data_IF_017948999541
#
_entry.id   IF_017948999541
#
_cell.length_a   1.000
_cell.length_b   1.000
_cell.length_c   1.000
_cell.angle_alpha   90.00
_cell.angle_beta   90.00
_cell.angle_gamma   90.00
#
_symmetry.space_group_name_H-M   'P 1'
#
loop_
_entity.id
_entity.type
_entity.pdbx_description
1 polymer ?
#
# COMPACT_ATOMS: atom_id res chain seq x y z
N UNK A 1 30.58 -10.38 4.01
CA UNK A 1 28.96 -10.85 2.80
C UNK A 1 28.10 -11.23 3.83
N UNK A 2 27.06 -10.38 4.24
CA UNK A 2 25.90 -10.98 5.25
C UNK A 2 25.35 -12.28 4.35
N UNK A 3 25.52 -13.34 4.93
CA UNK A 3 24.01 -14.58 4.62
C UNK A 3 23.46 -14.43 5.98
N UNK A 4 22.24 -13.82 5.44
CA UNK A 4 20.90 -13.20 6.09
C UNK A 4 19.81 -14.27 5.91
N UNK A 5 19.13 -14.38 6.72
CA UNK A 5 17.76 -15.56 6.77
C UNK A 5 16.63 -14.39 6.08
N UNK A 6 15.91 -14.66 5.59
CA UNK A 6 14.74 -13.49 5.39
C UNK A 6 14.24 -12.43 6.25
N UNK A 7 13.78 -13.37 7.53
CA UNK A 7 13.46 -11.67 8.75
C UNK A 7 14.23 -11.46 9.17
N UNK A 8 16.24 -11.58 9.41
CA UNK A 8 17.12 -10.62 9.36
C UNK A 8 17.17 -9.52 8.03
N UNK A 9 16.88 -10.10 6.55
CA UNK A 9 17.34 -8.94 5.61
C UNK A 9 15.71 -7.87 5.68
N UNK A 10 14.67 -8.71 5.95
CA UNK A 10 13.49 -7.11 6.39
C UNK A 10 13.69 -6.46 7.50
N UNK A 11 14.58 -7.03 8.18
CA UNK A 11 14.88 -6.48 9.68
C UNK A 11 16.74 -5.14 9.30
N UNK A 12 17.00 -5.90 8.50
CA UNK A 12 18.18 -4.89 7.79
C UNK A 12 17.82 -4.04 6.65
N UNK A 13 16.97 -4.13 6.31
CA UNK A 13 16.24 -2.86 4.90
C UNK A 13 15.70 -1.82 5.95
N UNK A 14 14.71 -2.53 6.90
CA UNK A 14 14.29 -1.23 8.13
C UNK A 14 15.06 -0.59 9.30
N UNK A 15 16.05 -1.24 9.28
CA UNK A 15 17.12 -0.18 9.92
C UNK A 15 18.20 0.24 9.79
N UNK A 16 18.87 0.33 8.10
CA UNK A 16 19.60 0.75 7.20
C UNK A 16 19.04 0.78 5.91
N UNK A 17 18.55 1.90 6.35
CA UNK A 17 17.72 2.71 4.73
C UNK A 17 18.05 2.61 3.31
N UNK A 18 19.68 2.92 3.47
CA UNK A 18 20.47 3.03 1.81
C UNK A 18 21.04 1.95 1.92
N UNK A 19 22.07 1.03 2.96
CA UNK A 19 22.55 -0.18 2.47
C UNK A 19 21.76 -1.19 2.49
N UNK A 20 20.73 -1.76 3.10
CA UNK A 20 19.94 -2.84 3.25
C UNK A 20 18.83 -2.85 1.94
N UNK A 21 18.28 -2.13 0.88
CA UNK A 21 17.61 -2.41 0.29
C UNK A 21 18.80 -2.60 -1.09
N UNK A 22 20.42 -2.01 -1.44
CA UNK A 22 21.14 -2.10 -2.18
C UNK A 22 21.30 -3.80 -1.74
N UNK A 23 21.79 -4.11 -0.72
CA UNK A 23 22.00 -5.75 0.01
C UNK A 23 21.09 -6.41 -0.51
N UNK A 24 19.76 -6.43 -0.52
CA UNK A 24 18.70 -7.23 -1.15
C UNK A 24 18.75 -7.42 -2.25
N UNK A 25 19.15 -6.22 -2.98
CA UNK A 25 19.08 -6.40 -4.59
C UNK A 25 20.32 -7.12 -5.16
N UNK A 26 21.77 -6.66 -4.38
CA UNK A 26 22.72 -8.32 -4.72
C UNK A 26 22.39 -9.29 -4.80
N UNK A 27 21.80 -9.67 -3.57
CA UNK A 27 22.03 -11.04 -3.32
C UNK A 27 20.71 -11.45 -3.97
N UNK A 28 19.63 -10.72 -4.38
CA UNK A 28 18.23 -10.83 -4.87
C UNK A 28 17.31 -11.84 -4.10
N UNK A 29 17.75 -11.21 -2.71
CA UNK A 29 16.83 -11.57 -1.91
C UNK A 29 15.83 -11.08 -1.75
N UNK A 30 14.57 -12.26 -1.35
CA UNK A 30 12.98 -11.69 -1.28
C UNK A 30 12.54 -12.53 -1.70
N UNK A 31 11.01 -13.12 -0.46
CA UNK A 31 10.23 -13.53 -0.74
C UNK A 31 8.79 -13.06 -1.16
N UNK A 32 8.00 -13.24 -1.96
CA UNK A 32 6.62 -12.52 -2.24
C UNK A 32 5.85 -13.20 -1.21
N UNK A 33 5.64 -14.37 -0.37
CA UNK A 33 4.96 -14.67 0.00
C UNK A 33 4.97 -13.62 1.86
N UNK A 34 6.40 -13.32 1.64
CA UNK A 34 5.93 -11.61 2.77
C UNK A 34 5.49 -10.82 3.02
N UNK A 35 5.77 -10.41 1.30
CA UNK A 35 4.80 -9.28 0.61
C UNK A 35 3.36 -9.27 1.35
N UNK A 36 2.53 -10.53 0.62
CA UNK A 36 1.42 -10.63 1.20
C UNK A 36 1.10 -10.77 2.62
N UNK A 37 1.88 -11.48 3.69
CA UNK A 37 2.19 -11.41 4.85
C UNK A 37 2.16 -9.46 5.80
N UNK A 38 2.64 -8.63 4.82
CA UNK A 38 3.03 -7.27 5.11
C UNK A 38 1.67 -6.82 4.84
N UNK A 39 0.97 -7.06 3.65
CA UNK A 39 -0.39 -6.17 2.90
C UNK A 39 -1.05 -6.58 3.84
N UNK A 40 -1.44 -7.83 4.13
CA UNK A 40 -2.27 -8.31 5.69
C UNK A 40 -2.50 -7.74 6.43
N UNK A 41 -1.20 -7.41 6.94
CA UNK A 41 -0.61 -6.72 8.15
C UNK A 41 -1.23 -4.73 8.10
N UNK A 42 -1.01 -4.84 7.09
CA UNK A 42 -1.84 -3.14 6.34
C UNK A 42 -3.01 -2.86 6.58
N UNK A 43 -3.66 -4.24 5.98
CA UNK A 43 -5.08 -4.34 6.50
C UNK A 43 -5.36 -4.40 7.75
N UNK A 44 -4.85 -5.28 8.23
CA UNK A 44 -5.33 -5.62 9.58
C UNK A 44 -5.16 -3.89 10.65
N UNK A 45 -4.07 -3.25 10.11
CA UNK A 45 -3.42 -1.91 11.03
C UNK A 45 -4.68 -0.92 10.36
N UNK A 46 -4.96 -0.67 9.21
CA UNK A 46 -5.96 0.55 8.90
C UNK A 46 -7.65 -0.29 10.01
N UNK A 47 -7.67 -1.46 9.84
CA UNK A 47 -8.91 -1.60 10.38
C UNK A 47 -8.91 -1.10 12.25
N UNK A 48 -7.83 -1.93 12.66
CA UNK A 48 -7.17 -1.89 14.04
C UNK A 48 -7.05 -0.43 14.58
N UNK A 49 -6.49 0.73 13.62
CA UNK A 49 -6.54 2.21 13.71
C UNK A 49 -8.34 3.09 13.61
N UNK A 50 -9.10 2.79 12.98
CA UNK A 50 -10.15 2.74 13.01
C UNK A 50 -11.67 2.51 13.58
N UNK A 51 -11.04 0.90 14.16
CA UNK A 51 -12.30 0.87 15.15
C UNK A 51 -11.86 0.21 16.77
N UNK A 52 -10.77 -0.11 16.94
CA UNK A 52 -10.35 -0.25 17.97
C UNK A 52 -9.09 0.75 18.87
N UNK A 53 -9.12 1.39 18.11
CA UNK A 53 -8.09 3.17 18.96
C UNK A 53 -9.55 3.75 19.96
N UNK A 54 -9.32 4.26 20.38
CA UNK A 54 -9.69 4.87 22.26
C UNK A 54 -10.51 5.89 21.56
N UNK A 55 -12.01 5.96 21.87
CA UNK A 55 -12.97 6.81 21.83
C UNK A 55 -12.73 8.35 21.54
N UNK A 56 -12.16 8.65 22.84
CA UNK A 56 -11.31 9.99 22.73
C UNK A 56 -10.89 10.45 21.74
N UNK A 57 -9.92 9.46 20.89
CA UNK A 57 -8.62 9.71 19.84
C UNK A 57 -9.30 10.05 18.37
N UNK A 58 -10.37 8.46 18.17
CA UNK A 58 -10.87 8.45 17.12
C UNK A 58 -12.50 7.67 17.43
N UNK A 59 -13.52 8.67 17.59
CA UNK A 59 -14.84 8.56 17.86
C UNK A 59 -15.57 7.63 16.82
N UNK A 60 -16.04 6.43 17.03
CA UNK A 60 -16.59 5.43 15.95
C UNK A 60 -18.00 6.02 14.98
N UNK A 61 -17.05 5.79 13.77
CA UNK A 61 -18.20 6.28 12.92
C UNK A 61 -19.74 5.88 13.08
N UNK A 62 -20.89 6.59 12.96
CA UNK A 62 -21.99 6.40 13.15
C UNK A 62 -22.60 5.27 11.66
N UNK A 63 -21.91 5.22 10.40
CA UNK A 63 -22.08 4.37 9.07
C UNK A 63 -21.41 3.42 9.74
N UNK A 64 -22.62 2.19 8.91
CA UNK A 64 -22.45 0.87 9.09
C UNK A 64 -21.14 -0.08 8.52
N UNK A 65 -20.52 -0.40 9.40
CA UNK A 65 -19.01 -1.16 9.05
C UNK A 65 -18.88 -1.55 7.37
N UNK A 66 -17.92 -1.40 6.65
CA UNK A 66 -18.13 -1.89 5.67
C UNK A 66 -16.29 -2.44 5.46
N UNK A 67 -16.01 -3.15 4.91
CA UNK A 67 -14.44 -3.93 5.05
C UNK A 67 -13.98 -3.08 3.37
N UNK A 68 -14.86 -2.94 2.60
CA UNK A 68 -14.66 -2.54 1.14
C UNK A 68 -13.33 -1.66 1.26
N UNK A 69 -13.21 -0.38 2.18
CA UNK A 69 -12.70 0.38 1.62
C UNK A 69 -11.31 -0.06 2.69
N UNK A 70 -11.13 -0.62 3.31
CA UNK A 70 -10.08 -1.10 3.69
C UNK A 70 -8.95 -2.05 2.94
N UNK A 71 -9.86 -2.78 2.05
CA UNK A 71 -9.83 -3.46 1.12
C UNK A 71 -8.80 -3.05 -0.11
N UNK A 72 -9.82 -1.75 -0.61
CA UNK A 72 -8.86 -0.79 -1.61
C UNK A 72 -7.89 0.04 -0.75
N UNK A 73 -7.70 0.36 -0.08
CA UNK A 73 -7.30 0.94 0.23
C UNK A 73 -5.71 0.30 1.00
N UNK A 74 -5.49 -0.77 1.62
CA UNK A 74 -4.46 -1.66 1.33
C UNK A 74 -4.24 -2.30 -0.13
N UNK A 75 -4.51 -3.12 -1.07
CA UNK A 75 -4.45 -4.09 -2.03
C UNK A 75 -4.88 -3.50 -3.30
N UNK A 76 -5.67 -2.47 -3.44
CA UNK A 76 -5.69 -1.89 -4.89
C UNK A 76 -4.70 -1.20 -5.20
N UNK A 77 -4.66 0.40 -3.55
CA UNK A 77 -4.17 1.47 -3.97
C UNK A 77 -2.05 0.43 -4.16
N UNK A 78 -2.04 -0.19 -3.06
CA UNK A 78 -0.67 -0.76 -2.92
C UNK A 78 -0.64 -1.29 -4.67
N UNK A 79 -1.72 -2.19 -5.55
CA UNK A 79 -1.39 -2.83 -6.58
C UNK A 79 -1.00 -2.08 -7.62
N UNK A 80 -2.13 -0.87 -7.86
CA UNK A 80 -1.80 0.55 -9.00
C UNK A 80 -0.81 0.74 -8.77
N UNK A 81 0.21 1.23 -7.29
CA UNK A 81 1.30 1.67 -7.07
C UNK A 81 2.62 0.60 -7.61
N UNK A 82 2.73 -0.60 -7.64
CA UNK A 82 3.02 -1.34 -8.28
C UNK A 82 3.12 -1.74 -9.43
N UNK A 83 1.93 -1.46 -10.17
CA UNK A 83 1.77 -1.13 -11.79
C UNK A 83 1.73 -0.59 -12.20
N UNK A 84 1.71 1.15 -11.38
CA UNK A 84 2.21 2.52 -11.96
C UNK A 84 3.72 2.44 -12.36
N UNK A 85 4.49 2.34 -10.89
CA UNK A 85 5.79 2.44 -10.79
C UNK A 85 6.48 1.68 -12.00
N UNK A 86 6.11 0.04 -12.02
CA UNK A 86 6.39 -1.01 -12.80
C UNK A 86 6.17 0.00 -14.67
N UNK A 87 5.17 0.70 -15.13
CA UNK A 87 4.76 1.29 -16.14
C UNK A 87 6.07 2.36 -16.32
N UNK A 88 6.29 3.22 -14.91
CA UNK A 88 6.90 4.25 -15.13
C UNK A 88 8.03 3.56 -15.11
N UNK A 89 8.55 2.61 -15.11
CA UNK A 89 10.17 2.05 -14.64
C UNK A 89 10.41 1.70 -16.23
N UNK A 90 9.45 1.60 -17.15
CA UNK A 90 9.97 1.03 -18.60
C UNK A 90 9.76 2.59 -19.18
N UNK A 91 8.83 3.47 -18.59
CA UNK A 91 9.56 5.05 -19.30
C UNK A 91 10.74 5.43 -19.22
N UNK A 92 11.50 5.67 -17.91
CA UNK A 92 12.51 5.67 -17.22
C UNK A 92 13.92 4.67 -17.62
N UNK A 93 13.60 3.89 -18.09
CA UNK A 93 14.67 3.09 -18.24
C UNK A 93 15.20 2.13 -16.80
N UNK A 94 14.61 1.67 -16.23
CA UNK A 94 14.96 0.82 -14.94
C UNK A 94 14.87 -0.43 -15.26
N UNK A 95 15.55 -0.77 -14.29
CA UNK A 95 15.65 -2.57 -14.13
C UNK A 95 15.01 -3.25 -12.88
N UNK A 96 14.14 -2.52 -12.41
CA UNK A 96 12.94 -3.24 -11.60
C UNK A 96 12.18 -3.98 -12.52
N UNK A 97 11.94 -5.21 -12.15
CA UNK A 97 11.03 -6.12 -11.92
C UNK A 97 9.87 -5.69 -10.83
N UNK A 98 8.50 -6.08 -11.75
CA UNK A 98 7.38 -6.08 -10.94
C UNK A 98 7.26 -6.63 -9.90
N UNK A 99 7.80 -8.18 -9.45
CA UNK A 99 8.39 -8.64 -8.60
C UNK A 99 9.21 -8.30 -7.43
N UNK A 100 10.22 -7.51 -7.84
CA UNK A 100 10.85 -6.78 -6.88
C UNK A 100 10.41 -5.41 -6.01
N UNK A 101 9.67 -4.93 -7.47
CA UNK A 101 8.65 -3.76 -7.15
C UNK A 101 8.04 -3.70 -5.65
N UNK A 102 7.36 -5.25 -5.75
CA UNK A 102 6.16 -5.23 -5.05
C UNK A 102 6.69 -5.65 -3.60
N UNK A 103 7.54 -6.49 -3.61
CA UNK A 103 8.55 -7.07 -2.73
C UNK A 103 9.10 -5.88 -1.60
N UNK A 104 10.27 -4.65 -2.04
CA UNK A 104 11.01 -3.20 -1.58
C UNK A 104 10.05 -2.18 -1.10
N UNK A 105 8.65 -2.30 -2.00
CA UNK A 105 8.13 -1.66 -1.35
C UNK A 105 7.02 -1.69 -0.32
N UNK A 106 6.28 -3.37 -0.46
CA UNK A 106 6.16 -3.67 0.89
C UNK A 106 7.28 -3.98 2.39
N UNK A 107 8.45 -3.83 2.52
CA UNK A 107 9.09 -3.81 3.08
C UNK A 107 9.71 -1.90 3.56
N UNK A 108 9.63 -1.23 2.87
CA UNK A 108 9.00 0.02 2.82
C UNK A 108 7.98 0.37 3.81
N UNK A 109 7.00 -0.16 4.39
CA UNK A 109 5.73 -0.08 4.65
C UNK A 109 5.91 -0.61 6.27
N UNK A 110 6.66 -1.35 6.67
CA UNK A 110 6.39 -2.11 7.91
C UNK A 110 6.55 -1.05 9.04
N UNK A 111 7.24 0.34 9.27
CA UNK A 111 7.36 0.95 10.04
C UNK A 111 5.80 1.98 10.53
N UNK A 112 5.62 2.19 8.99
CA UNK A 112 4.52 2.59 9.36
C UNK A 112 3.07 1.79 10.13
N UNK A 113 3.33 0.67 9.64
CA UNK A 113 1.81 -0.96 10.24
C UNK A 113 2.63 -0.79 11.27
N UNK A 114 3.76 -0.94 12.07
CA UNK A 114 4.06 -0.84 13.15
C UNK A 114 3.84 0.89 13.97
N UNK A 115 4.07 1.58 13.82
CA UNK A 115 3.41 2.86 14.19
C UNK A 115 2.24 2.95 14.75
N UNK A 116 1.19 2.39 13.34
CA UNK A 116 0.07 2.45 13.99
C UNK A 116 -0.80 1.32 14.70
N UNK A 117 0.27 0.31 14.90
CA UNK A 117 -0.39 -0.23 15.84
C UNK A 117 0.16 -0.28 17.76
N UNK A 118 1.27 1.08 17.76
CA UNK A 118 1.11 1.57 18.65
C UNK A 118 0.40 2.62 18.78
N UNK A 119 0.29 3.32 18.08
CA UNK A 119 -0.92 4.64 18.30
C UNK A 119 -1.87 3.53 18.88
N UNK A 120 -2.75 2.74 18.47
CA UNK A 120 -3.78 1.92 18.42
C UNK A 120 -3.67 1.76 20.12
N UNK A 121 -2.46 1.11 20.27
CA UNK A 121 -2.10 0.76 21.82
C UNK A 121 -2.12 2.07 22.98
N UNK A 122 -1.52 3.00 22.73
CA UNK A 122 -1.40 4.38 22.80
C UNK A 122 -2.86 4.89 23.18
N UNK A 123 -3.37 4.71 22.23
CA UNK A 123 -4.70 5.45 22.28
C UNK A 123 -5.94 4.99 23.78
N UNK A 124 -5.66 3.91 24.47
CA UNK A 124 -6.18 3.60 25.29
C UNK A 124 -5.25 3.81 26.74
N UNK A 125 -4.20 4.39 26.86
CA UNK A 125 -3.03 4.63 27.80
C UNK A 125 -3.56 6.00 27.99
N UNK A 126 -3.14 7.12 26.94
CA UNK A 126 -3.18 8.53 27.02
C UNK A 126 -4.31 9.00 26.96
N UNK A 127 -4.25 10.57 27.76
CA UNK A 127 -5.86 11.32 27.42
C UNK A 127 -5.44 12.02 26.10
N UNK A 128 -6.88 12.84 25.69
CA UNK A 128 -6.68 14.04 24.95
C UNK A 128 -5.68 15.06 25.19
N UNK A 129 -5.35 15.31 26.16
CA UNK A 129 -4.07 16.73 26.40
C UNK A 129 -2.61 16.15 26.06
N UNK A 130 -2.50 14.86 26.01
CA UNK A 130 -1.65 14.30 25.30
C UNK A 130 -1.31 13.58 24.07
N UNK A 131 -2.29 14.32 22.86
CA UNK A 131 -2.70 13.79 21.57
C UNK A 131 -1.04 13.92 20.82
N UNK A 132 -0.16 15.10 21.67
CA UNK A 132 0.94 15.14 20.72
C UNK A 132 2.00 13.39 21.13
N UNK A 133 2.02 13.05 21.65
CA UNK A 133 2.48 11.68 21.60
C UNK A 133 2.01 10.56 20.88
N UNK A 134 0.83 10.50 20.47
CA UNK A 134 -0.07 9.78 19.50
C UNK A 134 0.41 10.13 18.13
N UNK A 135 0.29 11.65 17.88
CA UNK A 135 0.96 12.34 16.52
C UNK A 135 2.64 11.80 16.30
N UNK A 136 3.27 12.43 17.41
CA UNK A 136 4.25 11.95 17.28
C UNK A 136 4.98 10.95 16.68
N UNK A 137 4.65 9.74 17.25
CA UNK A 137 4.66 8.05 16.67
C UNK A 137 4.45 8.17 15.60
N UNK A 138 2.95 8.52 14.71
CA UNK A 138 2.53 8.23 13.66
C UNK A 138 3.39 9.16 12.57
N UNK A 139 3.79 10.08 12.76
CA UNK A 139 5.15 10.82 11.88
C UNK A 139 6.29 10.37 12.03
N UNK A 140 7.03 9.93 13.14
CA UNK A 140 7.96 8.68 12.89
C UNK A 140 7.44 7.86 11.83
N UNK A 141 6.52 6.99 11.57
CA UNK A 141 6.43 5.67 11.54
C UNK A 141 6.17 6.53 10.06
N UNK A 142 5.30 7.51 9.37
CA UNK A 142 4.97 7.84 8.60
C UNK A 142 6.80 8.31 7.54
N UNK A 143 7.13 8.99 7.71
CA UNK A 143 8.73 9.51 7.41
C UNK A 143 9.77 8.55 7.42
N UNK A 144 10.25 7.92 8.46
CA UNK A 144 10.86 6.28 7.86
C UNK A 144 10.36 5.49 7.10
N UNK A 145 9.16 5.28 7.00
CA UNK A 145 8.47 4.74 5.81
C UNK A 145 8.73 5.32 4.57
N UNK A 146 8.43 6.65 4.44
CA UNK A 146 8.31 7.32 3.01
C UNK A 146 10.00 7.29 2.38
N UNK A 147 11.76 7.95 3.91
CA UNK A 147 12.91 7.07 3.53
C UNK A 147 13.23 6.06 2.76
N UNK A 148 12.27 5.09 3.76
CA UNK A 148 12.72 3.64 3.19
C UNK A 148 12.11 3.53 1.65
N UNK A 149 11.29 4.09 1.47
CA UNK A 149 10.01 3.76 0.34
C UNK A 149 11.44 4.20 -0.89
N UNK A 150 11.38 5.54 -0.53
CA UNK A 150 12.50 5.93 -1.69
C UNK A 150 14.06 5.38 -1.77
N UNK A 151 14.46 4.79 -0.61
CA UNK A 151 15.86 3.96 -1.23
C UNK A 151 14.99 2.71 -1.75
N UNK A 152 14.31 2.04 -1.13
CA UNK A 152 13.82 0.83 -2.16
C UNK A 152 13.19 1.46 -3.75
N UNK A 153 12.71 2.04 -4.06
CA UNK A 153 12.54 2.45 -5.49
C UNK A 153 14.21 2.83 -6.38
N UNK A 154 14.74 3.60 -5.86
CA UNK A 154 16.16 4.26 -5.81
C UNK A 154 16.82 2.57 -5.83
N UNK A 155 16.95 2.02 -5.13
CA UNK A 155 17.60 0.44 -5.78
C UNK A 155 17.42 -0.74 -6.15
N UNK A 156 15.62 -0.47 -6.37
CA UNK A 156 14.92 -1.31 -7.01
C UNK A 156 15.64 -1.14 -8.36
N UNK A 157 15.58 -0.04 -8.90
CA UNK A 157 15.33 0.68 -10.78
C UNK A 157 16.77 0.97 -10.78
N UNK A 158 17.80 1.03 -9.71
CA UNK A 158 18.93 1.83 -9.97
C UNK A 158 19.25 3.08 -10.36
N UNK A 159 18.31 3.97 -10.46
CA UNK A 159 18.22 5.05 -10.04
C UNK A 159 19.16 6.28 -9.71
N UNK A 160 19.45 7.34 -10.08
CA UNK A 160 20.19 8.41 -9.53
C UNK A 160 18.89 9.47 -8.51
N UNK A 161 19.67 9.77 -7.78
CA UNK A 161 18.69 10.43 -6.40
C UNK A 161 17.48 11.17 -7.37
N UNK A 162 17.65 12.03 -8.23
CA UNK A 162 17.08 13.09 -9.02
C UNK A 162 15.99 12.40 -9.95
N UNK A 163 16.28 11.23 -10.61
CA UNK A 163 15.79 10.33 -11.23
C UNK A 163 14.59 9.26 -10.50
N UNK A 164 15.18 9.58 -8.98
CA UNK A 164 14.27 8.52 -8.08
C UNK A 164 13.07 9.43 -7.75
N UNK A 165 12.85 10.67 -7.52
CA UNK A 165 12.27 11.64 -7.29
C UNK A 165 11.54 11.96 -8.75
N UNK A 166 11.81 12.02 -9.88
CA UNK A 166 10.73 12.28 -10.94
C UNK A 166 10.26 10.55 -10.87
N UNK A 167 10.84 9.66 -10.86
CA UNK A 167 9.76 8.50 -10.98
C UNK A 167 9.22 8.14 -9.59
N UNK A 168 9.05 8.67 -8.71
CA UNK A 168 8.06 8.83 -7.60
C UNK A 168 6.71 9.70 -8.06
N UNK A 169 7.37 10.89 -8.62
CA UNK A 169 5.97 11.70 -9.06
C UNK A 169 5.28 10.94 -10.14
N UNK A 170 5.94 10.45 -11.13
CA UNK A 170 5.49 9.89 -12.53
C UNK A 170 4.30 8.97 -12.11
N UNK A 171 4.91 7.92 -11.20
CA UNK A 171 3.98 6.89 -10.41
C UNK A 171 3.09 7.19 -9.70
N UNK A 172 3.08 8.38 -8.86
CA UNK A 172 1.60 8.86 -8.45
C UNK A 172 0.88 9.29 -9.77
N UNK A 173 0.94 10.06 -10.81
CA UNK A 173 0.24 10.45 -11.89
C UNK A 173 0.03 9.33 -12.15
N UNK A 174 0.60 8.30 -12.69
CA UNK A 174 0.26 7.07 -13.16
C UNK A 174 -0.90 6.44 -12.46
N UNK A 175 -0.64 5.93 -10.88
CA UNK A 175 -1.87 5.44 -10.16
C UNK A 175 -3.24 6.64 -10.24
N UNK A 176 -3.16 8.26 -10.48
CA UNK A 176 -4.36 8.82 -10.91
C UNK A 176 -5.14 7.83 -12.24
N UNK A 177 -4.07 8.27 -12.81
CA UNK A 177 -4.84 7.65 -14.08
C UNK A 177 -5.47 6.21 -14.36
N UNK A 178 -4.26 5.30 -13.31
CA UNK A 178 -5.26 3.76 -13.64
C UNK A 178 -6.24 3.90 -12.66
N UNK A 179 -6.06 4.37 -11.98
CA UNK A 179 -7.62 4.14 -10.92
C UNK A 179 -8.61 5.17 -10.96
N UNK A 180 -8.59 6.35 -12.35
CA UNK A 180 -9.35 6.90 -12.75
C UNK A 180 -10.00 5.74 -14.27
N UNK A 181 -9.21 5.20 -15.10
CA UNK A 181 -9.83 4.34 -15.85
C UNK A 181 -10.38 3.23 -15.54
N UNK A 182 -9.96 2.54 -14.04
CA UNK A 182 -10.32 1.11 -13.59
C UNK A 182 -11.86 1.89 -13.05
N UNK A 183 -12.13 2.93 -12.50
CA UNK A 183 -13.41 3.60 -11.92
C UNK A 183 -14.44 3.21 -13.37
N UNK A 184 -13.77 4.38 -14.42
CA UNK A 184 -14.11 4.29 -15.84
C UNK A 184 -15.30 2.70 -16.24
N UNK A 185 -13.75 2.08 -16.43
CA UNK A 185 -14.37 0.92 -16.90
C UNK A 185 -15.22 -0.34 -15.98
N UNK A 186 -15.29 0.13 -14.89
CA UNK A 186 -16.35 -0.36 -13.78
C UNK A 186 -17.65 0.11 -14.60
N UNK A 187 -17.40 1.29 -14.25
CA UNK A 187 -18.85 1.97 -14.69
C UNK A 187 -19.30 1.42 -15.91
N UNK A 188 -18.74 1.24 -17.24
CA UNK A 188 -18.81 0.72 -18.39
C UNK A 188 -19.58 -0.59 -18.40
N UNK A 189 -18.57 -1.63 -17.62
CA UNK A 189 -19.61 -2.55 -17.41
C UNK A 189 -20.71 -2.74 -16.74
N UNK A 190 -20.42 -1.97 -16.01
CA UNK A 190 -22.13 -2.58 -15.01
C UNK A 190 -22.98 -1.31 -15.69
N UNK A 191 -22.65 -0.96 -16.52
CA UNK A 191 -24.22 -0.02 -17.40
C UNK A 191 -24.20 -1.58 -18.78
N UNK A 192 -23.53 -1.88 -18.97
CA UNK A 192 -23.39 -3.23 -19.83
C UNK A 192 -24.10 -4.67 -19.38
N UNK A 193 -23.63 -4.99 -18.07
CA UNK A 193 -24.73 -5.67 -17.48
C UNK A 193 -26.41 -5.10 -17.25
N UNK A 194 -26.59 -4.39 -16.99
CA UNK A 194 -27.84 -4.08 -16.89
C UNK A 194 -28.46 -3.93 -18.04
N UNK A 195 -28.02 -3.70 -18.86
CA UNK A 195 -28.17 -3.68 -20.49
C UNK A 195 -28.82 -5.16 -20.99
N UNK A 196 -27.57 -5.97 -20.33
CA UNK A 196 -28.45 -7.77 -20.81
C UNK A 196 -29.28 -7.88 -19.85
N UNK A 197 -29.33 -7.60 -18.50
CA UNK A 197 -30.06 -8.02 -17.67
C UNK A 197 -31.73 -7.55 -18.36
N UNK A 198 -31.65 -5.94 -18.13
CA UNK A 198 -32.77 -5.72 -18.92
C UNK A 198 -33.52 -6.88 -20.16
N UNK A 199 -32.44 -6.39 -21.48
CA UNK A 199 -33.06 -7.76 -22.78
C UNK A 199 -33.95 -8.95 -21.89
N UNK A 200 -32.76 -9.57 -20.76
CA UNK A 200 -32.93 -11.15 -20.08
C UNK A 200 -34.62 -10.46 -19.62
N UNK A 201 -34.73 -9.53 -18.58
CA UNK A 201 -36.05 -9.74 -18.04
C UNK A 201 -37.35 -9.38 -18.94
N UNK A 202 -36.88 -8.83 -20.32
CA UNK A 202 -38.16 -8.41 -21.20
C UNK A 202 -38.37 -9.54 -21.85
N UNK A 203 -37.41 -10.80 -22.15
CA UNK A 203 -37.67 -11.82 -22.99
C UNK A 203 -38.21 -12.52 -21.61
N UNK A 204 -38.42 -12.78 -21.00
CA UNK A 204 -38.84 -13.46 -19.66
C UNK A 204 -40.25 -13.28 -19.35
N UNK A 205 -40.53 -11.98 -19.80
CA UNK A 205 -41.76 -11.21 -19.57
C UNK A 205 -42.50 -11.56 -21.07
N UNK A 206 -42.21 -11.70 -21.89
CA UNK A 206 -42.88 -11.72 -23.19
C UNK A 206 -43.13 -13.28 -23.50
N UNK A 207 -42.64 -14.15 -23.06
CA UNK A 207 -42.79 -15.74 -22.93
C UNK A 207 -43.61 -16.20 -21.96
N UNK A 208 -43.52 -15.36 -20.54
CA UNK A 208 -44.52 -15.92 -19.25
C UNK A 208 -45.90 -15.07 -19.76
N UNK A 209 -46.42 -14.21 -20.50
CA UNK A 209 -47.48 -13.61 -21.67
C UNK A 209 -48.12 -14.63 -22.60
#
# INVERSE_FOLDING_TARGET
MLDLTQPQFVKHAIFHPFEGFEDLRWKKAGKLSYTFIIIFFLFLSMIAYDRWCGFQFRPLPDAMFSVVPYIMMSVVYFGAWVIGNWSVCTLLDGEGTMKNICIYSSYALIPYIVATFIEVVLSHILIQDEQVFFTTVYYIGLIWSGMLLFSAIKAVHQYTFTKTVIAIVLTLIAMLIILFLAVLLLSLFQNFYVFVYSIYTEILYRVRV
#
